data_IF_470234747157
#
_entry.id   IF_470234747157
#
_cell.length_a   1.000
_cell.length_b   1.000
_cell.length_c   1.000
_cell.angle_alpha   90.00
_cell.angle_beta   90.00
_cell.angle_gamma   90.00
#
_symmetry.space_group_name_H-M   'P 1'
#
loop_
_entity.id
_entity.type
_entity.pdbx_description
1 polymer ?
#
# COMPACT_ATOMS: atom_id res chain seq x y z
N UNK A 1 -18.02 10.34 -13.10
CA UNK A 1 -18.17 9.46 -11.53
C UNK A 1 -17.56 8.63 -11.93
N UNK A 2 -16.98 7.67 -12.76
CA UNK A 2 -16.42 6.54 -12.47
C UNK A 2 -14.40 7.01 -12.68
N UNK A 3 -14.36 7.78 -13.23
CA UNK A 3 -13.13 8.46 -13.31
C UNK A 3 -12.12 8.74 -11.79
N UNK A 4 -13.45 9.23 -10.97
CA UNK A 4 -12.83 9.63 -9.87
C UNK A 4 -12.53 8.68 -9.02
N UNK A 5 -13.13 7.14 -9.40
CA UNK A 5 -12.71 5.87 -8.15
C UNK A 5 -11.72 5.22 -8.67
N UNK A 6 -11.60 5.12 -10.27
CA UNK A 6 -10.35 4.24 -10.88
C UNK A 6 -9.02 5.44 -10.48
N UNK A 7 -9.23 6.15 -10.77
CA UNK A 7 -8.00 6.96 -10.03
C UNK A 7 -7.20 6.17 -8.80
N UNK A 8 -7.43 6.53 -8.07
CA UNK A 8 -6.90 6.12 -7.12
C UNK A 8 -6.48 5.09 -6.60
N UNK A 9 -7.64 4.00 -6.65
CA UNK A 9 -7.54 2.80 -7.31
C UNK A 9 -6.23 2.11 -7.65
N UNK A 10 -5.91 2.54 -9.17
CA UNK A 10 -4.73 2.42 -9.65
C UNK A 10 -3.30 2.64 -9.09
N UNK A 11 -3.45 3.92 -8.22
CA UNK A 11 -2.61 4.47 -7.65
C UNK A 11 -2.00 3.91 -6.57
N UNK A 12 -3.07 3.14 -5.71
CA UNK A 12 -2.84 2.38 -4.90
C UNK A 12 -2.41 1.14 -5.13
N UNK A 13 -3.14 0.59 -6.26
CA UNK A 13 -2.64 -0.77 -6.72
C UNK A 13 -0.89 -0.05 -7.18
N UNK A 14 -0.57 0.64 -7.29
CA UNK A 14 0.71 0.73 -8.26
C UNK A 14 1.65 0.98 -6.86
N UNK A 15 0.98 1.30 -6.00
CA UNK A 15 1.80 1.77 -4.73
C UNK A 15 2.15 0.75 -4.03
N UNK A 16 1.23 -0.08 -4.04
CA UNK A 16 1.09 -1.35 -3.01
C UNK A 16 2.00 -2.60 -3.88
N UNK A 17 2.29 -2.41 -5.20
CA UNK A 17 3.01 -3.19 -6.12
C UNK A 17 4.53 -2.89 -6.16
N UNK A 18 4.67 -1.73 -5.42
CA UNK A 18 6.06 -0.90 -5.53
C UNK A 18 6.76 -0.87 -4.04
N UNK A 19 5.45 -1.39 -3.06
CA UNK A 19 5.91 -0.95 -1.73
C UNK A 19 6.99 -1.49 -1.21
N UNK A 20 7.89 -0.25 -0.38
CA UNK A 20 9.43 -0.34 -0.12
C UNK A 20 9.98 0.10 -0.84
N UNK A 21 9.71 0.30 -2.26
CA UNK A 21 10.66 0.99 -3.41
C UNK A 21 10.61 2.96 -3.37
N UNK A 22 11.50 3.53 -3.42
CA UNK A 22 11.45 5.03 -3.72
C UNK A 22 10.16 5.29 -4.69
N UNK A 23 10.30 4.01 -5.44
CA UNK A 23 9.09 4.68 -6.63
C UNK A 23 7.72 4.71 -5.94
N UNK A 24 7.38 4.23 -4.22
CA UNK A 24 6.01 4.14 -4.06
C UNK A 24 5.78 5.52 -3.68
N UNK A 25 6.77 6.00 -2.92
CA UNK A 25 6.49 7.54 -2.81
C UNK A 25 6.78 9.01 -3.97
N UNK A 26 7.32 8.26 -5.30
CA UNK A 26 7.41 8.94 -6.16
C UNK A 26 6.08 8.86 -6.67
N UNK A 27 5.12 7.94 -7.01
CA UNK A 27 3.99 7.63 -7.72
C UNK A 27 3.23 8.39 -6.48
N UNK A 28 3.05 8.53 -5.23
CA UNK A 28 2.27 9.35 -4.57
C UNK A 28 2.37 10.13 -4.31
N UNK A 29 3.57 11.01 -4.36
CA UNK A 29 4.19 12.31 -4.38
C UNK A 29 3.36 12.71 -6.30
N UNK A 30 3.84 12.25 -7.43
CA UNK A 30 2.93 12.54 -8.48
C UNK A 30 1.40 12.32 -8.73
N UNK A 31 1.02 11.90 -8.18
CA UNK A 31 -0.64 11.71 -8.45
C UNK A 31 -0.96 12.84 -7.79
N UNK A 32 -0.33 14.11 -6.95
CA UNK A 32 -0.91 15.35 -6.75
C UNK A 32 -1.25 16.12 -7.68
N UNK A 33 -0.53 15.71 -9.03
CA UNK A 33 0.29 16.61 -10.50
C UNK A 33 -1.43 16.87 -11.15
N UNK A 34 -1.93 15.58 -11.47
CA UNK A 34 -2.93 15.35 -12.32
C UNK A 34 -4.28 16.44 -11.66
N UNK A 35 -4.24 16.22 -9.90
CA UNK A 35 -5.62 16.99 -9.45
C UNK A 35 -5.49 18.29 -9.41
N UNK A 36 -4.28 18.82 -8.98
CA UNK A 36 -3.65 20.33 -8.94
C UNK A 36 -3.84 21.10 -10.79
N UNK A 37 -3.92 20.04 -11.64
CA UNK A 37 -3.76 20.31 -13.03
C UNK A 37 -5.57 20.72 -13.17
N UNK A 38 -6.42 19.69 -12.70
CA UNK A 38 -7.80 19.80 -13.03
C UNK A 38 -8.61 20.97 -12.46
N UNK A 39 -7.59 21.00 -11.39
CA UNK A 39 -8.31 22.81 -10.32
C UNK A 39 -7.06 23.84 -11.16
N UNK A 40 -6.47 23.42 -11.82
CA UNK A 40 -5.96 25.26 -12.50
C UNK A 40 -6.76 25.10 -13.86
N UNK A 41 -7.03 24.52 -14.14
CA UNK A 41 -7.62 24.31 -15.69
C UNK A 41 -9.50 24.94 -15.15
N UNK A 42 -9.82 23.99 -14.02
CA UNK A 42 -11.50 24.19 -13.94
C UNK A 42 -11.25 25.87 -13.07
N UNK A 43 -10.28 26.62 -12.56
CA UNK A 43 -10.13 27.86 -12.41
C UNK A 43 -10.22 28.67 -13.50
N UNK A 44 -9.21 28.21 -14.56
CA UNK A 44 -9.17 29.26 -15.67
C UNK A 44 -10.30 29.41 -16.64
N UNK A 45 -11.47 28.03 -16.72
CA UNK A 45 -12.47 28.14 -17.14
C UNK A 45 -13.58 28.86 -16.48
N UNK A 46 -13.83 28.51 -15.13
CA UNK A 46 -14.87 28.68 -14.10
C UNK A 46 -14.50 30.35 -13.69
N UNK A 47 -13.48 30.88 -13.79
CA UNK A 47 -13.31 32.25 -12.69
C UNK A 47 -13.91 33.43 -14.10
N UNK A 48 -14.15 32.89 -15.77
CA UNK A 48 -14.63 33.79 -16.32
C UNK A 48 -16.14 33.45 -16.32
N UNK A 49 -17.12 33.12 -15.40
CA UNK A 49 -18.15 33.38 -15.40
C UNK A 49 -18.75 32.71 -13.74
N UNK A 50 -17.77 32.25 -12.85
CA UNK A 50 -18.95 32.14 -11.38
C UNK A 50 -18.10 32.55 -10.34
N UNK A 51 -18.19 34.18 -9.93
CA UNK A 51 -17.52 34.56 -8.63
C UNK A 51 -18.25 33.95 -7.71
N UNK A 52 -18.97 33.12 -7.12
CA UNK A 52 -19.61 32.23 -6.27
C UNK A 52 -19.43 30.68 -5.82
N UNK A 53 -18.98 29.95 -6.85
CA UNK A 53 -18.33 28.83 -6.58
C UNK A 53 -16.83 28.11 -6.37
N UNK A 54 -15.76 29.42 -5.77
CA UNK A 54 -14.45 29.51 -5.57
C UNK A 54 -14.46 28.90 -4.64
N UNK A 55 -14.65 28.51 -3.37
CA UNK A 55 -14.37 27.77 -2.08
C UNK A 55 -14.48 26.58 -2.64
N UNK A 56 -15.68 25.93 -2.99
CA UNK A 56 -16.32 24.51 -3.46
C UNK A 56 -14.65 23.88 -4.71
N UNK A 57 -14.57 24.80 -5.33
CA UNK A 57 -13.25 24.26 -6.48
C UNK A 57 -12.19 24.19 -5.60
N UNK A 58 -12.00 24.66 -4.53
CA UNK A 58 -10.37 24.56 -3.42
C UNK A 58 -10.78 23.40 -3.23
N UNK A 59 -11.57 23.29 -2.04
CA UNK A 59 -11.55 22.76 -1.04
C UNK A 59 -12.25 21.19 -1.23
N UNK A 60 -12.86 20.52 -2.57
CA UNK A 60 -13.19 19.18 -2.90
C UNK A 60 -12.14 18.71 -3.45
N UNK A 61 -11.55 19.12 -3.94
CA UNK A 61 -10.32 18.80 -5.13
C UNK A 61 -8.89 18.25 -4.03
N UNK A 62 -8.82 19.32 -3.22
CA UNK A 62 -7.87 19.38 -2.00
C UNK A 62 -7.92 18.43 -1.63
N UNK A 63 -8.88 18.07 -0.22
CA UNK A 63 -9.31 17.30 0.71
C UNK A 63 -9.45 15.66 -0.23
N UNK A 64 -9.86 15.36 -1.40
CA UNK A 64 -9.46 14.31 -2.27
C UNK A 64 -7.96 13.75 -2.77
N UNK A 65 -6.97 15.39 -2.94
CA UNK A 65 -5.55 15.07 -3.18
C UNK A 65 -5.21 14.47 -1.98
N UNK A 66 -5.43 15.27 -0.51
CA UNK A 66 -5.15 14.83 0.48
C UNK A 66 -5.49 13.62 1.23
N UNK A 67 -6.51 12.90 1.18
CA UNK A 67 -7.15 11.55 1.08
C UNK A 67 -6.15 10.27 0.13
N UNK A 68 -6.15 10.65 -1.02
CA UNK A 68 -5.19 9.58 -2.39
C UNK A 68 -4.00 9.80 -1.56
N UNK A 69 -3.14 10.90 -1.15
CA UNK A 69 -1.79 10.84 -1.15
C UNK A 69 -1.60 10.02 0.55
N UNK A 70 -2.89 10.63 1.39
CA UNK A 70 -2.20 10.04 2.69
C UNK A 70 -3.01 8.57 2.88
N UNK A 71 -3.48 7.67 2.30
CA UNK A 71 -3.72 6.34 1.65
C UNK A 71 -2.85 5.85 1.29
N UNK A 72 -2.38 6.06 0.20
CA UNK A 72 -1.38 5.95 -0.79
C UNK A 72 0.33 6.25 0.47
N UNK A 73 0.33 6.90 1.33
CA UNK A 73 1.97 7.30 1.87
C UNK A 73 1.86 6.05 3.28
N UNK A 74 0.03 5.34 3.81
CA UNK A 74 -0.08 4.54 4.43
C UNK A 74 0.18 3.35 3.94
N UNK A 75 -0.45 2.87 2.71
CA UNK A 75 0.39 1.39 2.04
C UNK A 75 1.64 1.37 2.01
N UNK A 76 2.50 2.52 1.67
CA UNK A 76 4.09 2.69 1.46
C UNK A 76 4.76 2.43 2.65
N UNK A 77 3.93 3.08 3.62
CA UNK A 77 5.19 2.74 5.28
C UNK A 77 4.85 1.11 5.76
N UNK A 78 3.44 0.87 5.36
CA UNK A 78 2.44 -0.61 5.90
C UNK A 78 3.87 -1.70 5.89
N UNK A 79 4.73 -1.98 7.20
CA UNK A 79 4.92 -3.22 6.49
C UNK A 79 4.62 -4.34 6.50
N UNK A 80 5.60 -5.12 5.20
CA UNK A 80 5.20 -6.29 4.93
C UNK A 80 5.20 -7.50 5.61
N UNK A 81 4.04 -7.76 6.36
CA UNK A 81 3.86 -9.08 7.22
C UNK A 81 5.38 -10.11 6.93
N UNK A 82 5.92 -10.31 7.37
CA UNK A 82 7.07 -11.12 7.26
C UNK A 82 6.18 -12.33 7.08
N UNK A 83 6.64 -12.99 6.24
CA UNK A 83 5.61 -14.27 5.70
C UNK A 83 6.25 -15.17 6.62
N UNK A 84 5.65 -16.03 7.67
CA UNK A 84 6.10 -17.05 8.79
C UNK A 84 7.30 -17.83 8.29
N UNK A 85 7.05 -18.22 6.79
CA UNK A 85 8.14 -18.83 5.66
C UNK A 85 9.10 -17.75 5.52
N UNK A 86 9.52 -16.68 5.83
CA UNK A 86 10.68 -16.12 5.24
C UNK A 86 11.78 -15.55 6.61
N UNK A 87 12.98 -15.80 6.42
CA UNK A 87 14.04 -15.75 7.26
C UNK A 87 13.88 -14.13 7.37
N UNK A 88 14.24 -13.31 8.53
CA UNK A 88 13.78 -12.05 9.42
C UNK A 88 14.89 -11.19 9.03
N UNK A 89 16.10 -11.36 8.79
CA UNK A 89 17.48 -11.06 8.38
C UNK A 89 17.60 -11.04 6.61
N UNK A 90 17.74 -12.18 6.31
CA UNK A 90 17.83 -12.33 4.62
C UNK A 90 16.56 -11.93 4.04
N UNK A 91 15.28 -12.19 4.56
CA UNK A 91 13.96 -12.55 3.75
C UNK A 91 14.28 -14.02 2.14
N UNK A 92 15.30 -14.71 2.70
CA UNK A 92 14.81 -15.88 1.98
C UNK A 92 13.67 -16.93 2.61
N UNK A 93 13.65 -17.31 1.47
CA UNK A 93 12.40 -18.22 1.55
C UNK A 93 12.85 -19.49 2.43
N UNK A 94 12.11 -19.97 3.55
CA UNK A 94 12.18 -20.94 4.60
C UNK A 94 11.40 -21.86 4.40
N UNK A 95 9.96 -21.79 3.44
CA UNK A 95 9.28 -23.13 3.16
C UNK A 95 10.40 -24.33 3.00
N UNK A 96 9.69 -25.61 3.43
CA UNK A 96 10.48 -26.62 3.50
C UNK A 96 12.22 -26.84 4.35
N UNK A 97 12.42 -25.94 5.14
CA UNK A 97 13.79 -25.51 5.16
C UNK A 97 13.01 -26.35 6.74
N UNK A 98 13.69 -27.49 7.28
CA UNK A 98 13.79 -28.27 8.28
C UNK A 98 14.65 -28.14 9.60
N UNK A 99 15.83 -27.06 9.29
CA UNK A 99 16.53 -27.01 10.21
C UNK A 99 16.34 -26.18 11.16
N UNK A 100 15.64 -25.25 11.03
CA UNK A 100 15.12 -24.07 12.06
C UNK A 100 16.64 -23.13 12.08
N UNK A 101 17.83 -23.01 11.09
CA UNK A 101 18.62 -22.25 10.47
C UNK A 101 18.56 -21.83 8.66
N UNK A 102 18.62 -20.28 8.82
CA UNK A 102 18.60 -20.56 7.63
C UNK A 102 19.97 -20.49 7.09
N UNK A 103 20.16 -20.93 5.54
CA UNK A 103 21.10 -21.24 4.71
C UNK A 103 22.00 -20.43 4.42
N UNK A 104 21.27 -19.20 4.24
CA UNK A 104 22.08 -17.82 3.65
C UNK A 104 23.06 -17.49 4.75
N UNK A 105 22.47 -17.29 5.71
CA UNK A 105 22.69 -15.96 6.93
C UNK A 105 22.66 -16.79 8.41
N UNK A 106 22.80 -17.96 8.79
CA UNK A 106 22.92 -18.74 9.74
C UNK A 106 21.91 -18.43 10.83
N UNK A 107 20.84 -17.77 10.80
CA UNK A 107 20.01 -16.95 11.48
C UNK A 107 19.30 -18.14 11.71
N UNK A 108 19.24 -18.64 13.56
CA UNK A 108 18.21 -19.43 13.99
C UNK A 108 16.80 -19.05 15.02
N UNK A 109 16.45 -17.86 14.36
CA UNK A 109 15.44 -16.80 14.43
C UNK A 109 13.75 -17.87 14.44
N UNK A 110 14.13 -18.82 13.60
CA UNK A 110 12.49 -19.57 13.28
C UNK A 110 12.42 -20.20 14.84
N UNK A 111 11.07 -20.40 15.22
CA UNK A 111 11.00 -21.32 15.88
C UNK A 111 10.66 -22.38 15.89
N UNK A 112 10.55 -23.40 15.86
CA UNK A 112 10.51 -24.50 15.71
C UNK A 112 8.84 -24.83 15.38
N UNK A 113 8.24 -25.09 14.20
CA UNK A 113 6.46 -25.58 14.40
C UNK A 113 6.24 -26.54 15.40
N UNK A 114 6.27 -26.31 16.45
CA UNK A 114 5.39 -27.04 17.14
C UNK A 114 3.97 -27.23 17.11
N UNK A 115 3.88 -28.52 16.54
CA UNK A 115 2.29 -29.25 16.09
C UNK A 115 1.60 -28.89 15.41
N UNK A 116 1.91 -29.85 13.72
CA UNK A 116 0.70 -30.41 13.21
C UNK A 116 0.80 -31.84 13.55
N UNK A 117 0.58 -31.94 15.07
CA UNK A 117 0.00 -33.34 15.84
C UNK A 117 -0.89 -33.39 16.63
N UNK A 118 -2.21 -32.46 16.23
CA UNK A 118 -3.16 -32.27 17.35
C UNK A 118 -4.34 -33.46 16.22
N UNK A 119 -4.41 -33.32 15.81
CA UNK A 119 -5.87 -33.99 15.15
C UNK A 119 -6.37 -35.50 14.84
N UNK A 120 -5.49 -36.47 15.79
CA UNK A 120 -5.44 -37.59 15.62
C UNK A 120 -6.11 -38.81 17.25
N UNK A 121 -6.73 -37.64 17.85
CA UNK A 121 -7.24 -38.42 19.13
C UNK A 121 -9.06 -37.98 18.91
N UNK A 122 -9.46 -37.18 18.36
CA UNK A 122 -11.04 -36.97 18.43
C UNK A 122 -12.33 -37.87 17.45
N UNK A 123 -11.68 -39.05 17.51
CA UNK A 123 -12.61 -40.32 16.78
C UNK A 123 -12.82 -41.42 17.43
N UNK A 124 -12.36 -41.29 19.25
CA UNK A 124 -12.65 -42.13 19.95
C UNK A 124 -13.46 -41.78 20.87
N UNK A 125 -15.04 -41.47 20.65
CA UNK A 125 -15.71 -41.29 21.58
C UNK A 125 -17.00 -41.51 21.03
#
# INVERSE_FOLDING_TARGET
MIVFVFYPCVIWLVAFSYRRRWVSFAVSLASVGPVALVVLLAQHFLARGAQGLFPTVWVAPGLYALVVCAVGLLISIQPRRAREDECRVCRYDLTGNRSGVCPECGDASVPPREGSGSDRTRNAA
#
